data_IF_624474429619
#
_entry.id   IF_624474429619
#
_cell.length_a   1.000
_cell.length_b   1.000
_cell.length_c   1.000
_cell.angle_alpha   90.00
_cell.angle_beta   90.00
_cell.angle_gamma   90.00
#
_symmetry.space_group_name_H-M   'P 1'
#
loop_
_entity.id
_entity.type
_entity.pdbx_description
1 polymer ?
#
# COMPACT_ATOMS: atom_id res chain seq x y z
N UNK A 1 13.43 -9.90 9.42
CA UNK A 1 13.25 -8.67 8.54
C UNK A 1 13.13 -7.83 10.15
N UNK A 2 14.70 -6.78 10.27
CA UNK A 2 14.67 -5.91 11.16
C UNK A 2 13.53 -5.27 11.57
N UNK A 3 13.08 -5.33 12.41
CA UNK A 3 11.70 -4.36 13.22
C UNK A 3 12.56 -2.78 12.68
N UNK A 4 11.99 -1.82 11.79
CA UNK A 4 13.05 -0.48 11.86
C UNK A 4 11.62 0.38 12.82
N UNK A 5 12.22 0.76 13.79
CA UNK A 5 11.50 1.50 14.80
C UNK A 5 10.92 2.83 14.45
N UNK A 6 11.09 3.53 13.33
CA UNK A 6 10.29 4.38 12.96
C UNK A 6 9.13 4.62 12.49
N UNK A 7 8.50 3.20 12.31
CA UNK A 7 7.06 2.65 12.35
C UNK A 7 6.20 3.12 13.35
N UNK A 8 6.79 3.38 15.06
CA UNK A 8 5.78 3.75 16.16
C UNK A 8 6.08 5.38 16.33
N UNK A 9 4.66 5.96 16.52
CA UNK A 9 4.19 6.98 16.93
C UNK A 9 4.66 7.59 17.89
N UNK A 10 5.89 7.40 18.18
CA UNK A 10 6.55 8.60 19.13
C UNK A 10 6.41 9.86 18.95
N UNK A 11 6.55 10.19 19.96
CA UNK A 11 6.49 11.74 20.18
C UNK A 11 7.83 12.35 19.43
N UNK A 12 7.55 13.66 18.83
CA UNK A 12 8.76 14.07 18.30
C UNK A 12 9.10 15.00 18.98
N UNK A 13 10.35 15.05 19.40
CA UNK A 13 11.10 15.92 20.09
C UNK A 13 11.61 17.02 18.83
N UNK A 14 10.89 18.47 18.95
CA UNK A 14 11.20 19.30 17.99
C UNK A 14 12.11 20.12 18.03
N UNK A 15 13.18 19.88 19.15
CA UNK A 15 14.54 20.55 19.10
C UNK A 15 15.91 19.72 19.21
N UNK A 16 15.75 18.41 18.72
CA UNK A 16 15.99 17.56 17.86
C UNK A 16 16.24 17.60 16.81
N UNK A 17 17.34 17.85 15.94
CA UNK A 17 17.30 17.52 14.06
C UNK A 17 17.00 16.38 14.28
N UNK A 18 17.91 15.20 14.85
CA UNK A 18 17.75 13.89 14.46
C UNK A 18 16.57 12.94 14.44
N UNK A 19 15.34 13.63 15.57
CA UNK A 19 14.28 13.45 16.09
C UNK A 19 13.39 13.76 15.02
N UNK A 20 13.57 15.14 14.45
CA UNK A 20 12.67 15.91 13.10
C UNK A 20 13.09 14.41 11.81
N UNK A 21 14.72 14.79 11.30
CA UNK A 21 14.72 13.81 10.71
C UNK A 21 14.16 12.55 10.36
N UNK A 22 14.32 11.82 11.13
CA UNK A 22 13.71 9.96 11.18
C UNK A 22 12.22 10.40 11.39
N UNK A 23 11.42 11.43 11.92
CA UNK A 23 10.17 11.47 11.57
C UNK A 23 9.73 11.43 10.37
N UNK A 24 10.24 12.70 9.93
CA UNK A 24 9.61 13.23 8.54
C UNK A 24 9.93 11.61 7.28
N UNK A 25 11.36 11.30 7.69
CA UNK A 25 11.53 9.88 7.06
C UNK A 25 10.89 8.87 7.09
N UNK A 26 10.25 8.47 8.14
CA UNK A 26 9.36 7.71 8.62
C UNK A 26 8.12 8.21 7.77
N UNK A 27 7.66 9.48 8.22
CA UNK A 27 5.93 10.06 7.03
C UNK A 27 6.19 9.96 5.93
N UNK A 28 7.69 10.25 5.11
CA UNK A 28 7.50 9.88 3.44
C UNK A 28 7.93 8.49 3.43
N UNK A 29 8.52 7.43 4.12
CA UNK A 29 8.32 5.89 3.96
C UNK A 29 6.69 5.67 3.84
N UNK A 30 5.82 5.94 4.87
CA UNK A 30 4.81 5.63 5.34
C UNK A 30 3.55 5.59 4.19
N UNK A 31 3.84 7.30 4.14
CA UNK A 31 3.11 8.06 2.83
C UNK A 31 3.28 7.39 1.54
N UNK A 32 4.37 6.60 1.08
CA UNK A 32 4.55 5.64 -0.28
C UNK A 32 4.60 4.12 -0.39
N UNK A 33 4.30 4.23 1.25
CA UNK A 33 3.74 1.98 1.06
C UNK A 33 2.79 1.88 -0.21
N UNK A 34 2.94 0.95 -0.66
CA UNK A 34 1.80 0.35 -1.72
C UNK A 34 0.49 0.27 -1.09
N UNK A 35 0.35 0.00 -0.47
CA UNK A 35 -1.28 -0.04 -0.47
C UNK A 35 -2.04 0.90 0.52
N UNK A 36 -1.85 2.04 1.02
CA UNK A 36 -1.67 3.40 1.62
C UNK A 36 -1.65 3.93 0.08
N UNK A 37 -0.76 4.22 -0.52
CA UNK A 37 -0.95 5.20 -1.64
C UNK A 37 -2.06 4.17 -2.77
N UNK A 38 -2.29 3.43 -2.93
CA UNK A 38 -3.01 3.04 -3.91
C UNK A 38 -4.48 3.75 -3.41
N UNK A 39 -4.95 2.96 -1.77
CA UNK A 39 -6.36 3.14 -1.15
C UNK A 39 -6.35 5.02 -1.29
N UNK A 40 -5.31 5.97 -0.59
CA UNK A 40 -5.64 7.32 -1.50
C UNK A 40 -5.99 7.27 -2.81
N UNK A 41 -5.06 7.05 -3.43
CA UNK A 41 -5.29 7.03 -4.97
C UNK A 41 -6.65 6.94 -5.31
N UNK A 42 -7.31 5.80 -5.22
CA UNK A 42 -8.72 5.45 -5.76
C UNK A 42 -9.76 5.77 -4.91
N UNK A 43 -9.53 6.53 -3.59
CA UNK A 43 -10.44 7.09 -2.70
C UNK A 43 -11.09 8.30 -3.56
N UNK A 44 -9.53 8.99 -4.01
CA UNK A 44 -9.77 10.56 -4.78
C UNK A 44 -10.46 10.43 -6.34
N UNK A 45 -9.96 9.53 -7.05
CA UNK A 45 -10.02 9.36 -8.32
C UNK A 45 -11.22 8.92 -8.73
N UNK A 46 -11.94 7.94 -7.66
CA UNK A 46 -13.04 7.13 -7.36
C UNK A 46 -13.87 6.48 -9.30
N UNK A 47 -13.06 5.93 -9.68
CA UNK A 47 -13.32 5.72 -11.21
C UNK A 47 -14.23 4.56 -10.83
N UNK A 48 -15.11 4.56 -12.09
CA UNK A 48 -16.35 4.06 -12.21
C UNK A 48 -16.42 2.69 -13.57
N UNK A 49 -17.51 1.83 -13.11
CA UNK A 49 -18.17 1.05 -14.25
C UNK A 49 -17.55 -0.04 -13.74
N UNK A 50 -16.89 -1.27 -15.41
CA UNK A 50 -16.10 -2.27 -15.22
C UNK A 50 -15.01 -2.38 -15.32
N UNK A 51 -14.60 -2.80 -14.00
CA UNK A 51 -12.31 -2.52 -13.92
C UNK A 51 -11.89 -3.88 -14.06
N UNK A 52 -11.20 -4.09 -14.79
CA UNK A 52 -10.05 -4.90 -15.10
C UNK A 52 -9.14 -4.68 -14.43
N UNK A 53 -8.22 -5.41 -13.33
CA UNK A 53 -7.54 -5.06 -12.11
C UNK A 53 -6.34 -5.68 -12.67
N UNK A 54 -5.11 -5.15 -13.06
CA UNK A 54 -3.74 -5.75 -13.51
C UNK A 54 -2.89 -5.41 -12.25
N UNK A 55 -2.05 -5.79 -11.65
CA UNK A 55 -1.32 -5.72 -10.46
C UNK A 55 -0.02 -6.03 -10.83
N UNK A 56 1.07 -5.48 -11.07
CA UNK A 56 2.10 -5.66 -11.47
C UNK A 56 3.79 -5.64 -10.38
N UNK A 57 4.99 -6.18 -9.87
CA UNK A 57 5.81 -6.43 -9.15
C UNK A 57 5.82 -6.89 -7.64
N UNK A 58 6.71 -6.45 -7.20
CA UNK A 58 7.28 -6.94 -5.93
C UNK A 58 5.85 -6.82 -5.00
N UNK A 59 5.50 -5.85 -5.26
CA UNK A 59 4.22 -5.48 -3.88
C UNK A 59 2.52 -5.42 -4.82
N UNK A 60 2.92 -6.60 -5.69
CA UNK A 60 1.39 -6.49 -6.40
C UNK A 60 0.32 -7.20 -5.67
N UNK A 61 0.63 -7.70 -4.74
CA UNK A 61 -0.53 -8.82 -3.75
C UNK A 61 -0.96 -7.24 -2.92
N UNK A 62 -0.17 -6.64 -2.00
CA UNK A 62 -0.78 -5.36 -1.16
C UNK A 62 -1.78 -4.63 -2.07
N UNK A 63 -0.94 -4.22 -3.36
CA UNK A 63 -1.42 -3.01 -4.26
C UNK A 63 -2.75 -3.56 -4.76
N UNK A 64 -3.15 -5.07 -4.98
CA UNK A 64 -4.10 -4.97 -5.32
C UNK A 64 -5.44 -5.56 -4.51
N UNK A 65 -4.87 -5.72 -3.36
CA UNK A 65 -5.96 -6.08 -1.92
C UNK A 65 -6.41 -4.78 -1.64
N UNK A 66 -5.27 -4.03 -1.73
CA UNK A 66 -5.94 -2.31 -1.37
C UNK A 66 -6.81 -1.86 -2.62
N UNK A 67 -6.63 -2.05 -4.00
CA UNK A 67 -7.55 -1.91 -4.63
C UNK A 67 -8.85 -2.66 -4.52
N UNK A 68 -8.96 -3.90 -4.08
CA UNK A 68 -10.06 -4.59 -4.02
C UNK A 68 -10.93 -4.52 -3.01
N UNK A 69 -10.41 -4.34 -1.70
CA UNK A 69 -11.05 -3.28 -0.60
C UNK A 69 -12.12 -1.98 -1.09
N UNK A 70 -11.86 -1.78 -2.15
CA UNK A 70 -12.09 -0.21 -2.35
C UNK A 70 -13.21 -0.58 -3.48
N UNK A 71 -12.72 -1.03 -4.49
CA UNK A 71 -13.66 -1.28 -5.74
C UNK A 71 -14.39 -3.03 -5.92
N UNK A 72 -14.02 -3.66 -5.20
CA UNK A 72 -14.82 -4.80 -5.07
C UNK A 72 -15.61 -4.89 -6.14
N UNK A 73 -16.89 -4.77 -5.89
CA UNK A 73 -18.15 -5.29 -6.96
C UNK A 73 -18.24 -4.32 -8.44
N UNK A 74 -17.32 -3.63 -8.36
CA UNK A 74 -16.30 -2.81 -10.41
C UNK A 74 -15.45 -3.93 -10.83
N UNK A 75 -15.05 -4.46 -9.93
CA UNK A 75 -13.79 -5.83 -10.54
C UNK A 75 -14.51 -6.39 -11.13
N UNK A 76 -14.03 -7.32 -11.76
CA UNK A 76 -15.15 -8.65 -13.03
C UNK A 76 -14.37 -9.18 -13.31
N UNK A 77 -12.63 -8.87 -12.69
CA UNK A 77 -11.36 -9.89 -13.28
C UNK A 77 -10.65 -9.36 -13.07
N UNK A 78 -9.25 -10.42 -12.57
CA UNK A 78 -7.96 -9.01 -12.61
C UNK A 78 -6.71 -10.53 -12.86
N UNK A 79 -5.38 -10.08 -12.85
CA UNK A 79 -4.42 -10.39 -12.69
C UNK A 79 -3.49 -10.47 -11.51
N UNK A 80 -2.85 -10.95 -10.47
CA UNK A 80 -1.43 -10.54 -10.04
C UNK A 80 -0.23 -11.36 -10.15
N UNK A 81 0.52 -10.39 -11.07
CA UNK A 81 1.84 -10.71 -11.46
C UNK A 81 3.28 -10.29 -10.14
N UNK A 82 3.48 -11.30 -9.57
CA UNK A 82 4.75 -10.77 -8.87
C UNK A 82 5.97 -11.88 -8.94
N UNK A 83 7.17 -11.66 -7.95
CA UNK A 83 7.82 -12.46 -7.63
C UNK A 83 8.01 -14.10 -6.82
N UNK A 84 8.41 -14.94 -7.63
CA UNK A 84 8.24 -15.91 -6.64
C UNK A 84 8.46 -15.67 -4.96
N UNK A 85 7.64 -16.12 -3.94
CA UNK A 85 7.84 -16.08 -2.74
C UNK A 85 7.26 -14.79 -2.25
N UNK A 86 6.75 -14.04 -3.24
CA UNK A 86 6.08 -12.55 -2.79
C UNK A 86 4.82 -12.06 -2.83
N UNK A 87 4.20 -14.20 -2.67
CA UNK A 87 2.39 -14.12 -2.31
C UNK A 87 2.03 -14.64 -1.53
N UNK A 88 1.29 -13.79 -0.53
CA UNK A 88 0.59 -14.37 0.89
C UNK A 88 -0.06 -15.41 0.52
N UNK A 89 -0.29 -16.02 -1.04
CA UNK A 89 -1.40 -17.45 -1.25
C UNK A 89 -2.66 -16.96 -0.99
N UNK A 90 -3.17 -15.67 -0.55
CA UNK A 90 -4.75 -15.58 -0.48
C UNK A 90 -5.04 -15.32 -1.79
N UNK A 91 -6.25 -16.41 -2.02
CA UNK A 91 -7.30 -16.14 -2.92
C UNK A 91 -8.21 -14.83 -2.73
N UNK A 92 -8.16 -14.19 -4.27
CA UNK A 92 -8.79 -13.21 -3.86
C UNK A 92 -10.51 -13.91 -5.07
N UNK A 93 -11.79 -13.40 -4.34
CA UNK A 93 -12.87 -13.80 -5.01
C UNK A 93 -12.97 -13.04 -6.05
N UNK A 94 -12.59 -13.02 -6.96
CA UNK A 94 -12.48 -11.87 -8.66
C UNK A 94 -13.64 -12.62 -9.34
#
# INVERSE_FOLDING_TARGET
>A
MPRLSFLNNEKVDLHSTQSILFHLGGVAIRNSLPGPSVRKFLLEQKPKGRILLLSIGKAAEEMANAAYEILQSQIFGGIILTKYGYTSGKNFHL
#
